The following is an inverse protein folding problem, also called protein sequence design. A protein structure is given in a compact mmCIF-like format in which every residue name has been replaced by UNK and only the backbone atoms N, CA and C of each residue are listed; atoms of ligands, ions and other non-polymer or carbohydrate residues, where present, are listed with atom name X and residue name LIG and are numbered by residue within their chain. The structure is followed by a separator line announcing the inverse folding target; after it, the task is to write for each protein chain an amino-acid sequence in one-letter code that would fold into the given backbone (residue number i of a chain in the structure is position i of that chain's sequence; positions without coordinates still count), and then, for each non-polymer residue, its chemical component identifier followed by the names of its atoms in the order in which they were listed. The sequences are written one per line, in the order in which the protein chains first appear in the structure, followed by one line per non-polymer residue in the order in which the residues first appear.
data_IF_119870045525
#
_entry.id   IF_119870045525
#
_cell.length_a   1.000
_cell.length_b   1.000
_cell.length_c   1.000
_cell.angle_alpha   90.00
_cell.angle_beta   90.00
_cell.angle_gamma   90.00
#
_symmetry.space_group_name_H-M   'P 1'
#
loop_
_entity.id
_entity.type
_entity.pdbx_description
1 polymer ?
#
# COMPACT_ATOMS: atom_id res chain seq x y z
N UNK A 1 23.24 17.58 28.09
CA UNK A 1 24.58 17.45 27.75
C UNK A 1 25.05 17.57 26.34
N UNK A 2 24.39 17.37 25.47
CA UNK A 2 24.44 16.86 23.79
C UNK A 2 24.97 15.42 23.83
N UNK A 3 25.34 14.50 25.26
CA UNK A 3 25.38 13.16 25.27
C UNK A 3 24.32 12.47 25.31
N UNK A 4 24.20 10.82 24.82
CA UNK A 4 23.40 10.28 24.38
C UNK A 4 23.81 9.43 26.45
N UNK A 5 22.59 9.36 27.14
CA UNK A 5 22.89 8.91 28.59
C UNK A 5 23.14 7.63 28.57
N UNK A 6 22.56 6.62 27.65
CA UNK A 6 23.07 5.24 27.20
C UNK A 6 22.99 5.03 25.75
N UNK A 7 24.38 4.48 25.41
CA UNK A 7 24.61 3.32 24.62
C UNK A 7 24.94 1.68 24.58
N UNK A 8 24.16 0.99 23.60
CA UNK A 8 24.29 -0.87 23.81
C UNK A 8 24.09 -1.05 22.30
N UNK A 9 25.23 -1.80 22.27
CA UNK A 9 24.50 -2.89 20.79
C UNK A 9 23.59 -3.64 21.50
N UNK A 10 22.59 -4.19 20.81
CA UNK A 10 21.40 -4.98 21.50
C UNK A 10 22.26 -5.74 20.46
N UNK A 11 21.76 -5.64 19.35
CA UNK A 11 22.52 -6.77 18.22
C UNK A 11 23.82 -6.34 17.05
N UNK A 12 23.81 -7.77 16.76
CA UNK A 12 25.17 -7.01 15.37
C UNK A 12 25.12 -8.50 14.27
N UNK A 13 24.23 -9.23 14.33
CA UNK A 13 24.16 -10.66 13.35
C UNK A 13 24.05 -10.43 12.48
N UNK A 14 23.39 -8.63 11.94
CA UNK A 14 23.28 -8.56 10.58
C UNK A 14 24.32 -8.23 10.24
N UNK A 15 24.58 -8.99 8.98
CA UNK A 15 25.46 -8.60 7.61
C UNK A 15 25.22 -7.66 6.68
N UNK A 16 26.42 -6.73 6.35
CA UNK A 16 25.91 -5.91 4.98
C UNK A 16 27.29 -5.43 3.93
N UNK A 17 27.28 -5.81 2.89
CA UNK A 17 28.39 -5.23 1.98
C UNK A 17 28.37 -4.30 1.90
N UNK A 18 27.78 -2.98 2.65
CA UNK A 18 28.62 -1.14 2.17
C UNK A 18 28.56 -1.40 0.75
N UNK A 19 27.50 -1.82 -0.33
CA UNK A 19 27.42 -1.04 -1.35
C UNK A 19 26.12 0.19 -1.23
N UNK A 20 26.24 0.71 -2.43
CA UNK A 20 25.13 2.04 -2.25
C UNK A 20 23.84 1.88 -2.49
N UNK A 21 23.18 0.82 -2.15
CA UNK A 21 21.90 0.43 -1.57
C UNK A 21 21.75 -0.62 -0.77
N UNK A 22 23.14 -1.10 0.15
CA UNK A 22 23.06 -1.85 0.94
C UNK A 22 22.75 -1.48 2.66
N UNK A 23 21.06 -0.72 2.26
CA UNK A 23 20.81 -0.04 3.42
C UNK A 23 19.53 -1.08 4.14
N UNK A 24 20.04 -0.94 5.61
CA UNK A 24 18.56 -1.50 6.75
C UNK A 24 17.58 -0.31 6.59
N UNK A 25 16.74 -0.43 6.24
CA UNK A 25 15.42 0.58 6.15
C UNK A 25 14.25 0.05 7.26
N UNK A 26 13.96 1.18 7.85
CA UNK A 26 12.42 0.60 8.82
C UNK A 26 12.74 0.42 10.58
N UNK A 27 12.59 0.57 11.18
CA UNK A 27 12.52 0.20 12.76
C UNK A 27 11.19 -0.07 13.01
N UNK A 28 10.27 -1.19 13.16
CA UNK A 28 9.31 -1.51 14.11
C UNK A 28 9.04 -2.17 14.73
N UNK A 29 8.17 -2.51 16.40
CA UNK A 29 8.18 -3.54 17.57
C UNK A 29 6.65 -3.97 17.40
N UNK A 30 6.92 -5.14 17.71
CA UNK A 30 5.25 -6.09 17.51
C UNK A 30 4.59 -5.29 19.42
N UNK A 31 3.99 -6.34 19.61
CA UNK A 31 3.56 -6.14 20.96
C UNK A 31 3.75 -6.63 21.65
N UNK A 32 5.08 -7.83 21.43
CA UNK A 32 6.06 -8.60 22.46
C UNK A 32 7.31 -7.75 22.47
N UNK A 33 7.73 -6.76 21.96
CA UNK A 33 8.61 -5.78 21.71
C UNK A 33 9.60 -6.66 20.93
N UNK A 34 9.85 -7.12 19.83
CA UNK A 34 10.48 -7.55 19.15
C UNK A 34 10.88 -6.38 18.18
N UNK A 35 11.64 -6.81 17.52
CA UNK A 35 12.46 -5.33 16.21
C UNK A 35 12.35 -6.14 15.10
N UNK A 36 11.70 -5.05 14.01
CA UNK A 36 11.34 -5.78 12.82
C UNK A 36 12.60 -4.34 11.41
N UNK A 37 13.09 -5.11 10.24
CA UNK A 37 13.12 -3.76 9.88
C UNK A 37 13.72 -5.01 8.13
N UNK A 38 13.56 -4.19 7.08
CA UNK A 38 14.43 -4.71 5.87
C UNK A 38 15.42 -4.18 5.57
N UNK A 39 15.82 -5.52 4.96
CA UNK A 39 17.11 -5.64 4.08
C UNK A 39 17.30 -5.20 2.69
N UNK A 40 17.42 -3.87 1.83
CA UNK A 40 17.78 -4.01 0.51
C UNK A 40 18.55 -5.40 -0.09
N UNK A 41 17.81 -5.25 -1.51
CA UNK A 41 19.13 -6.38 -1.82
C UNK A 41 20.33 -6.03 -2.05
N UNK A 42 21.23 -6.96 -1.74
CA UNK A 42 22.84 -7.05 -1.66
C UNK A 42 22.70 -8.45 -1.39
N UNK A 43 24.54 -9.00 -1.82
CA UNK A 43 24.86 -10.67 -1.62
C UNK A 43 25.26 -10.35 -0.64
N UNK A 44 24.46 -10.83 0.41
CA UNK A 44 24.79 -11.01 1.86
C UNK A 44 23.22 -12.84 2.21
N UNK A 45 23.38 -12.75 3.71
CA UNK A 45 22.80 -14.41 3.59
C UNK A 45 21.29 -13.05 4.34
N UNK A 46 21.65 -11.68 4.35
CA UNK A 46 20.72 -11.18 4.53
C UNK A 46 19.81 -10.07 3.94
N UNK A 47 20.76 -9.81 3.03
CA UNK A 47 19.99 -9.00 1.38
C UNK A 47 18.78 -9.73 1.22
N UNK A 48 17.77 -8.40 1.31
CA UNK A 48 16.51 -8.50 0.26
C UNK A 48 15.38 -8.99 1.31
N UNK A 49 15.33 -8.84 2.55
CA UNK A 49 14.84 -9.75 3.51
C UNK A 49 13.82 -9.03 4.41
N UNK A 50 13.17 -9.43 4.91
CA UNK A 50 12.70 -9.11 6.23
C UNK A 50 13.02 -9.98 7.58
N UNK A 51 13.73 -8.65 8.56
CA UNK A 51 14.25 -9.38 9.58
C UNK A 51 13.50 -9.07 10.76
N UNK A 52 13.61 -9.83 11.91
CA UNK A 52 13.27 -9.61 13.45
C UNK A 52 13.81 -10.50 13.91
N UNK A 53 14.32 -9.17 15.05
CA UNK A 53 15.24 -9.43 16.09
C UNK A 53 14.37 -9.22 17.20
N UNK A 54 14.80 -10.56 18.46
CA UNK A 54 13.98 -10.56 19.60
C UNK A 54 13.93 -9.48 20.39
N UNK A 55 13.05 -9.34 21.46
CA UNK A 55 12.97 -8.22 21.98
C UNK A 55 14.25 -7.87 23.16
N UNK A 56 15.07 -8.76 23.66
CA UNK A 56 16.44 -9.07 24.11
C UNK A 56 17.48 -8.99 23.18
N UNK A 57 17.20 -8.67 22.17
CA UNK A 57 18.48 -8.94 21.00
C UNK A 57 19.40 -10.12 20.82
N UNK A 58 19.02 -11.15 21.77
CA UNK A 58 19.31 -12.26 21.31
C UNK A 58 19.66 -12.93 20.13
N UNK A 59 18.12 -13.03 19.20
CA UNK A 59 18.24 -13.87 18.54
C UNK A 59 17.47 -13.23 16.55
N UNK A 60 18.18 -13.69 16.02
CA UNK A 60 18.34 -12.80 14.66
C UNK A 60 16.97 -14.07 13.85
N UNK A 61 16.26 -13.68 12.87
CA UNK A 61 15.40 -14.63 12.20
C UNK A 61 15.34 -13.54 11.00
N UNK A 62 15.57 -15.07 9.79
CA UNK A 62 15.07 -13.83 8.59
C UNK A 62 13.57 -14.65 8.62
N UNK A 63 12.61 -14.02 8.19
CA UNK A 63 11.38 -13.88 8.65
C UNK A 63 10.44 -14.28 7.08
N UNK A 64 11.27 -13.48 5.96
CA UNK A 64 10.47 -13.62 4.00
C UNK A 64 12.25 -12.93 3.65
N UNK A 65 11.91 -13.61 2.63
CA UNK A 65 12.94 -12.94 1.23
C UNK A 65 12.05 -12.63 0.00
N UNK A 66 13.16 -12.19 -1.20
CA UNK A 66 12.54 -11.73 -2.63
C UNK A 66 12.57 -10.40 -2.27
N UNK A 67 12.91 -9.61 -1.72
CA UNK A 67 12.78 -8.26 -1.28
C UNK A 67 13.97 -7.32 -2.26
N UNK A 68 13.66 -6.32 -3.42
CA UNK A 68 14.35 -5.13 -3.97
C UNK A 68 15.11 -4.56 -3.04
N UNK A 69 14.43 -3.60 -2.94
CA UNK A 69 14.49 -2.21 -2.65
C UNK A 69 13.58 -1.91 -1.37
N UNK A 70 12.85 -2.08 -0.29
CA UNK A 70 12.00 -2.24 0.08
C UNK A 70 11.93 -1.17 1.33
N UNK A 71 11.72 -0.07 1.40
CA UNK A 71 11.36 1.05 1.91
C UNK A 71 10.18 1.39 3.31
N UNK A 72 9.04 0.39 2.67
CA UNK A 72 7.69 0.20 3.25
C UNK A 72 8.10 -0.83 4.37
N UNK A 73 7.68 -0.73 5.94
CA UNK A 73 7.28 -1.24 6.54
C UNK A 73 6.36 -0.99 7.66
N UNK A 74 5.41 -1.96 8.25
CA UNK A 74 4.50 -1.57 9.13
C UNK A 74 4.10 -2.86 10.06
N UNK A 75 3.52 -2.43 11.32
CA UNK A 75 3.43 -3.09 12.45
C UNK A 75 1.98 -3.24 12.77
N UNK A 76 1.12 -3.56 12.14
CA UNK A 76 -0.42 -3.49 12.77
C UNK A 76 -0.76 -3.59 14.02
N UNK A 77 -2.09 -3.27 14.44
CA UNK A 77 -2.36 -3.34 15.52
C UNK A 77 -3.03 -4.63 16.05
N UNK A 78 -2.66 -5.96 15.40
CA UNK A 78 -2.93 -7.07 15.41
C UNK A 78 -1.72 -8.01 15.25
N UNK A 79 -0.05 -7.38 15.40
CA UNK A 79 0.92 -7.62 14.87
C UNK A 79 1.01 -8.03 13.32
N UNK A 80 0.23 -7.70 12.71
CA UNK A 80 0.24 -8.21 11.15
C UNK A 80 1.39 -7.30 10.30
N UNK A 81 2.17 -7.86 9.64
CA UNK A 81 2.94 -7.46 8.86
C UNK A 81 3.42 -6.69 7.58
N UNK A 82 3.08 -5.31 7.23
CA UNK A 82 3.63 -5.18 5.92
C UNK A 82 4.83 -5.03 5.49
N UNK A 83 4.86 -4.76 4.17
CA UNK A 83 6.23 -4.60 3.39
C UNK A 83 5.74 -3.81 2.09
N UNK A 84 6.58 -2.76 1.71
CA UNK A 84 6.30 -2.25 0.72
C UNK A 84 7.45 -2.10 -0.17
N UNK A 85 7.44 -3.13 -1.28
CA UNK A 85 9.19 -2.80 -1.73
C UNK A 85 8.65 -1.72 -3.90
N UNK A 86 10.02 -1.36 -3.88
CA UNK A 86 10.05 -0.48 -4.49
C UNK A 86 10.16 -0.46 -5.94
N UNK A 87 9.03 -0.76 -6.85
CA UNK A 87 9.29 -1.11 -8.59
C UNK A 87 10.83 -1.01 -8.58
N UNK A 88 10.71 -1.72 -10.00
CA UNK A 88 12.07 -2.09 -10.55
C UNK A 88 12.22 -3.61 -11.13
N UNK A 89 13.38 -4.06 -11.09
CA UNK A 89 13.62 -5.38 -12.02
C UNK A 89 12.60 -6.57 -10.96
N UNK A 90 11.79 -7.27 -11.64
CA UNK A 90 11.47 -8.15 -11.03
C UNK A 90 9.95 -7.93 -9.85
N UNK A 91 10.05 -6.99 -10.04
CA UNK A 91 8.82 -5.73 -9.16
C UNK A 91 8.40 -4.45 -9.72
N UNK A 92 7.47 -4.89 -10.48
CA UNK A 92 7.03 -4.39 -12.54
C UNK A 92 6.33 -3.42 -11.41
N UNK A 93 5.69 -3.04 -10.66
CA UNK A 93 5.06 -2.09 -9.92
C UNK A 93 5.36 -2.00 -8.47
N UNK A 94 4.84 -0.63 -7.86
CA UNK A 94 5.32 -0.62 -5.96
C UNK A 94 4.38 -1.81 -5.82
N UNK A 95 4.86 -2.52 -4.93
CA UNK A 95 3.63 -3.28 -4.22
C UNK A 95 3.52 -3.31 -2.73
N UNK A 96 2.73 -3.68 -2.55
CA UNK A 96 2.11 -3.85 -0.80
C UNK A 96 2.11 -5.04 -0.27
N UNK A 97 3.15 -5.50 0.72
CA UNK A 97 2.89 -7.41 1.12
C UNK A 97 1.80 -7.07 2.30
N UNK A 98 0.85 -8.20 2.28
CA UNK A 98 1.04 -8.59 3.34
C UNK A 98 1.55 -9.83 3.94
N UNK A 99 2.66 -9.72 4.65
CA UNK A 99 4.33 -10.71 5.12
C UNK A 99 3.55 -12.15 5.62
N UNK A 100 3.86 -13.47 5.15
CA UNK A 100 3.61 -14.76 6.10
C UNK A 100 5.29 -15.15 6.01
N UNK A 101 5.46 -15.67 7.74
CA UNK A 101 6.79 -16.31 7.52
C UNK A 101 7.24 -17.58 6.28
N UNK A 102 8.59 -17.51 5.69
CA UNK A 102 8.85 -18.40 4.86
C UNK A 102 8.81 -17.93 3.28
N UNK A 103 7.55 -16.79 3.25
CA UNK A 103 7.10 -16.23 1.27
C UNK A 103 8.32 -15.38 1.10
N UNK A 104 8.38 -15.29 -0.16
CA UNK A 104 9.13 -14.53 -1.32
C UNK A 104 8.07 -13.92 -2.55
N UNK A 105 8.92 -12.32 -2.20
CA UNK A 105 8.48 -11.69 -2.40
C UNK A 105 8.36 -11.20 -4.16
N UNK A 106 9.14 -11.82 -4.95
CA UNK A 106 9.75 -11.86 -6.32
C UNK A 106 10.49 -11.27 -6.93
N UNK A 107 11.57 -10.81 -5.81
CA UNK A 107 12.62 -10.34 -6.69
C UNK A 107 13.52 -11.09 -6.43
N UNK A 108 14.10 -11.74 -7.90
CA UNK A 108 14.42 -13.48 -8.05
C UNK A 108 16.12 -13.04 -7.16
N UNK A 109 16.66 -11.98 -7.42
CA UNK A 109 18.19 -12.02 -7.01
C UNK A 109 18.14 -12.61 -5.66
N UNK A 110 17.36 -12.16 -4.74
CA UNK A 110 17.16 -12.20 -3.37
C UNK A 110 16.37 -13.97 -2.98
N UNK A 111 16.40 -14.75 -3.48
CA UNK A 111 15.46 -15.76 -3.10
C UNK A 111 15.82 -16.47 -2.18
N UNK A 112 16.89 -16.82 -1.37
CA UNK A 112 17.48 -17.53 -0.89
C UNK A 112 17.23 -18.88 -0.97
N UNK A 113 16.86 -19.62 -1.53
CA UNK A 113 16.58 -20.93 -1.72
C UNK A 113 17.00 -21.77 -2.32
N UNK A 114 17.39 -23.02 -1.89
CA UNK A 114 18.15 -24.18 -2.84
C UNK A 114 17.30 -24.40 -4.32
N UNK A 115 16.23 -24.49 -4.64
CA UNK A 115 15.99 -24.10 -6.08
C UNK A 115 15.30 -22.89 -6.24
N UNK A 116 15.75 -22.44 -7.70
CA UNK A 116 14.99 -21.16 -7.66
C UNK A 116 13.63 -20.84 -8.13
N UNK A 117 12.63 -19.87 -7.30
CA UNK A 117 11.26 -20.03 -7.14
C UNK A 117 10.61 -19.66 -8.93
N UNK A 118 9.85 -20.20 -9.30
CA UNK A 118 9.14 -20.07 -10.48
C UNK A 118 7.62 -18.88 -10.29
N UNK A 119 7.18 -18.32 -9.06
CA UNK A 119 6.40 -17.92 -9.29
C UNK A 119 6.81 -17.59 -7.42
N UNK A 120 5.52 -15.96 -6.87
CA UNK A 120 6.02 -15.61 -5.94
C UNK A 120 4.65 -15.12 -5.35
N UNK A 121 4.75 -14.81 -4.03
CA UNK A 121 3.49 -14.57 -3.22
C UNK A 121 2.94 -13.37 -3.45
N UNK A 122 1.59 -13.16 -3.69
CA UNK A 122 1.06 -11.80 -4.27
C UNK A 122 0.96 -11.16 -2.99
N UNK A 123 0.87 -9.93 -3.59
CA UNK A 123 0.48 -8.60 -2.99
C UNK A 123 -0.34 -8.33 -2.33
N UNK A 124 -0.64 -7.96 -1.13
CA UNK A 124 -2.15 -7.14 -0.95
C UNK A 124 -2.32 -6.16 -1.89
N UNK A 125 -1.64 -5.45 -2.68
CA UNK A 125 -2.02 -4.62 -3.52
C UNK A 125 -0.75 -4.02 -4.23
N UNK A 126 -0.99 -3.99 -5.43
CA UNK A 126 -0.66 -3.25 -6.55
C UNK A 126 -0.35 -1.66 -6.31
N UNK A 127 0.78 -0.80 -5.78
CA UNK A 127 0.08 0.45 -5.76
C UNK A 127 0.59 1.00 -6.99
N UNK A 128 -0.28 1.77 -8.27
CA UNK A 128 -0.07 1.73 -9.50
C UNK A 128 1.05 3.23 -9.23
N UNK A 129 1.86 3.65 -10.10
CA UNK A 129 3.33 4.48 -10.53
C UNK A 129 2.59 6.23 -10.36
N UNK A 130 1.11 6.38 -10.52
CA UNK A 130 0.49 7.55 -10.06
C UNK A 130 -0.13 7.97 -9.43
N UNK A 131 0.09 7.21 -8.20
CA UNK A 131 -0.22 7.12 -6.93
C UNK A 131 1.13 6.60 -6.15
N UNK A 132 2.10 5.88 -6.37
CA UNK A 132 3.08 5.52 -5.64
C UNK A 132 4.22 5.36 -6.77
N UNK A 133 4.89 5.59 -7.21
CA UNK A 133 6.35 5.41 -7.87
C UNK A 133 7.46 4.94 -7.01
N UNK A 134 7.15 5.26 -5.35
CA UNK A 134 8.25 4.80 -4.47
C UNK A 134 7.45 4.61 -3.00
N UNK A 135 7.53 3.43 -2.05
CA UNK A 135 7.01 3.12 -1.07
C UNK A 135 7.24 3.88 0.42
N UNK A 136 6.82 4.48 1.33
CA UNK A 136 6.78 4.41 2.38
C UNK A 136 6.29 3.76 3.41
N UNK A 137 6.30 4.01 4.58
CA UNK A 137 5.44 3.06 5.31
C UNK A 137 4.59 3.13 5.70
N UNK A 138 4.05 2.04 6.64
CA UNK A 138 2.46 1.55 6.82
C UNK A 138 2.19 2.63 7.82
N UNK A 139 1.28 2.89 8.47
CA UNK A 139 0.65 2.92 9.59
C UNK A 139 -0.89 3.59 10.32
N UNK A 140 -1.31 2.48 11.20
CA UNK A 140 -3.18 2.99 11.55
C UNK A 140 -3.48 3.62 12.14
N UNK A 141 -4.61 3.75 11.41
CA UNK A 141 -5.27 5.16 12.39
C UNK A 141 -5.92 4.55 13.69
N UNK A 142 -6.13 5.25 14.91
CA UNK A 142 -6.26 4.84 16.02
C UNK A 142 -7.79 4.66 16.20
N UNK A 143 -8.04 3.98 16.87
CA UNK A 143 -9.71 3.52 17.10
C UNK A 143 -9.88 4.99 17.66
N UNK A 144 -11.49 5.22 17.27
CA UNK A 144 -11.93 6.61 18.15
C UNK A 144 -11.36 7.75 17.42
N UNK A 145 -10.42 7.82 16.32
CA UNK A 145 -9.65 8.46 15.50
C UNK A 145 -9.99 8.81 14.02
N UNK A 146 -9.97 10.44 13.79
CA UNK A 146 -9.93 10.60 12.48
C UNK A 146 -11.70 10.02 11.68
N UNK A 147 -12.68 9.94 12.41
CA UNK A 147 -13.57 9.51 11.15
C UNK A 147 -13.70 10.09 10.02
N UNK A 148 -13.77 9.61 8.97
CA UNK A 148 -14.18 8.06 8.64
C UNK A 148 -13.43 7.27 8.99
N UNK A 149 -12.05 7.33 8.85
CA UNK A 149 -10.91 6.63 8.83
C UNK A 149 -10.19 5.71 9.87
N UNK A 150 -11.01 5.79 11.05
CA UNK A 150 -10.76 5.22 12.30
C UNK A 150 -10.16 3.49 12.33
N UNK A 151 -9.23 2.93 12.45
CA UNK A 151 -8.56 1.91 12.20
C UNK A 151 -7.88 1.15 10.68
N UNK A 152 -8.09 2.54 9.89
CA UNK A 152 -7.82 2.07 8.83
C UNK A 152 -6.30 2.22 8.65
N UNK A 153 -5.50 1.39 7.45
CA UNK A 153 -4.32 1.44 7.76
C UNK A 153 -4.11 2.49 6.48
N UNK A 154 -3.13 3.56 6.40
CA UNK A 154 -2.32 4.59 5.45
C UNK A 154 -1.40 3.62 5.27
N UNK A 155 -1.03 4.00 3.62
CA UNK A 155 0.32 4.11 3.05
C UNK A 155 0.48 5.66 2.63
N UNK A 156 2.04 5.63 2.84
CA UNK A 156 2.78 7.04 3.02
C UNK A 156 3.32 6.86 1.47
N UNK A 157 3.31 7.87 0.66
CA UNK A 157 4.18 7.73 -0.55
C UNK A 157 5.14 8.67 -0.29
N UNK A 158 6.28 7.88 -0.28
CA UNK A 158 7.52 9.09 -0.67
C UNK A 158 7.81 9.72 -2.08
N UNK A 159 7.72 8.67 -3.13
CA UNK A 159 7.81 9.19 -4.55
C UNK A 159 6.98 10.48 -4.42
N UNK A 160 5.48 10.11 -4.59
CA UNK A 160 3.87 11.46 -4.31
C UNK A 160 4.30 12.45 -3.64
N UNK A 161 4.66 11.98 -2.70
CA UNK A 161 4.43 12.70 -1.49
C UNK A 161 3.43 12.86 -1.01
N UNK A 162 2.51 12.25 -0.64
CA UNK A 162 1.06 11.67 -0.68
C UNK A 162 0.51 10.80 0.29
N UNK A 163 -0.50 10.77 1.24
CA UNK A 163 -0.96 10.09 1.95
C UNK A 163 -2.20 9.28 1.23
N UNK A 164 -2.28 7.74 1.75
CA UNK A 164 -3.21 6.99 0.47
C UNK A 164 -3.73 5.96 1.88
N UNK A 165 -5.16 5.88 1.88
CA UNK A 165 -5.73 4.82 2.43
C UNK A 165 -6.23 3.78 1.72
N UNK A 166 -5.71 2.54 2.72
CA UNK A 166 -5.94 1.11 2.08
C UNK A 166 -7.16 0.53 2.67
N UNK A 167 -7.98 0.51 1.31
CA UNK A 167 -9.03 -0.49 1.67
C UNK A 167 -9.01 -1.85 1.66
N UNK A 168 -9.14 -2.95 3.03
CA UNK A 168 -8.91 -4.38 2.46
C UNK A 168 -10.44 -5.10 2.40
N UNK A 169 -10.25 -5.91 1.61
CA UNK A 169 -11.45 -7.16 1.55
C UNK A 169 -11.35 -8.15 2.54
N UNK A 170 -12.30 -8.58 3.21
CA UNK A 170 -11.99 -9.70 3.83
C UNK A 170 -12.05 -10.79 3.25
N UNK A 171 -11.39 -10.81 1.79
CA UNK A 171 -11.07 -11.92 1.24
C UNK A 171 -10.07 -13.06 1.55
N UNK A 172 -10.12 -14.02 1.17
CA UNK A 172 -8.94 -14.70 1.09
C UNK A 172 -8.35 -15.41 -0.26
N UNK A 173 -7.55 -15.43 -0.98
CA UNK A 173 -6.48 -14.62 -0.66
C UNK A 173 -7.06 -13.10 -0.46
N UNK A 174 -6.19 -12.32 0.81
CA UNK A 174 -6.18 -11.32 0.92
C UNK A 174 -6.07 -10.26 0.01
N UNK A 175 -6.77 -9.46 -0.21
CA UNK A 175 -6.51 -8.18 -1.10
C UNK A 175 -7.15 -6.93 -0.81
N UNK A 176 -6.40 -5.70 -1.51
CA UNK A 176 -6.98 -4.38 -1.14
C UNK A 176 -7.05 -3.69 -2.26
N UNK A 177 -7.53 -1.89 -2.23
CA UNK A 177 -8.32 -1.34 -2.53
C UNK A 177 -7.45 -0.25 -2.39
N UNK A 178 -6.63 1.06 -2.73
CA UNK A 178 -6.43 2.02 -2.47
C UNK A 178 -7.35 3.83 -2.93
N UNK A 179 -7.69 4.55 -2.43
CA UNK A 179 -7.85 5.77 -2.63
C UNK A 179 -6.90 6.60 -1.96
N UNK A 180 -6.82 8.18 -2.62
CA UNK A 180 -5.63 9.00 -2.36
C UNK A 180 -6.70 10.04 -1.62
N UNK A 181 -5.78 10.06 -0.53
CA UNK A 181 -6.14 11.16 0.99
C UNK A 181 -5.95 13.12 0.49
N UNK A 182 -6.37 13.69 -0.04
CA UNK A 182 -6.69 15.08 0.18
C UNK A 182 -4.96 16.06 0.50
N UNK A 183 -4.68 16.89 0.08
CA UNK A 183 -3.08 16.85 0.62
C UNK A 183 -1.90 16.75 0.18
N UNK A 184 -0.63 17.38 0.25
CA UNK A 184 0.51 16.97 -0.24
C UNK A 184 1.83 16.85 0.87
N UNK A 185 2.92 16.72 0.80
CA UNK A 185 3.87 17.18 2.18
C UNK A 185 4.64 17.39 1.04
N UNK A 186 6.01 18.51 1.85
CA UNK A 186 6.95 18.90 1.53
C UNK A 186 8.19 18.43 1.14
N UNK A 187 8.29 17.24 1.38
CA UNK A 187 8.84 16.26 1.00
C UNK A 187 8.22 14.55 1.04
N UNK A 188 9.08 13.64 0.67
CA UNK A 188 8.86 12.31 0.54
C UNK A 188 8.16 11.43 1.75
N UNK A 189 7.39 11.26 2.47
CA UNK A 189 7.13 10.91 3.49
C UNK A 189 7.28 9.45 3.46
N UNK A 190 7.87 9.12 4.37
CA UNK A 190 8.61 7.78 4.57
C UNK A 190 8.17 6.84 5.45
N UNK A 191 8.58 7.83 7.15
CA UNK A 191 8.27 7.20 8.17
C UNK A 191 6.97 8.02 9.00
N UNK A 192 6.02 7.08 9.66
CA UNK A 192 5.18 8.26 10.25
C UNK A 192 4.23 7.22 11.46
N UNK A 193 4.30 8.28 12.71
CA UNK A 193 3.70 7.69 13.64
C UNK A 193 2.28 8.34 14.22
N UNK A 194 1.47 7.85 14.80
CA UNK A 194 0.55 8.63 15.92
C UNK A 194 1.26 8.28 16.95
N UNK A 195 0.84 9.72 17.41
CA UNK A 195 1.43 10.30 18.92
C UNK A 195 -0.54 9.90 19.80
N UNK A 196 0.26 8.76 21.03
CA UNK A 196 -0.96 8.82 21.80
C UNK A 196 -1.53 10.01 22.36
N UNK A 197 -0.83 11.14 22.60
CA UNK A 197 -1.35 11.54 23.45
C UNK A 197 -2.41 12.92 22.94
N UNK A 198 -2.45 12.85 21.77
CA UNK A 198 -2.52 13.82 20.49
C UNK A 198 -3.79 13.49 19.30
N UNK A 199 -3.27 12.14 19.19
CA UNK A 199 -4.30 11.55 17.99
C UNK A 199 -4.07 11.58 16.81
N UNK A 200 -2.80 12.66 16.82
CA UNK A 200 -2.75 13.21 15.45
C UNK A 200 -1.18 12.53 14.50
N UNK A 201 -0.86 12.03 13.56
CA UNK A 201 -0.38 11.69 12.67
C UNK A 201 1.27 12.52 12.46
N UNK A 202 2.40 11.89 12.66
CA UNK A 202 3.68 12.82 12.95
C UNK A 202 4.17 11.84 11.49
N UNK A 203 4.92 12.43 10.64
CA UNK A 203 5.27 12.21 9.23
C UNK A 203 7.22 12.91 9.10
N UNK A 204 7.63 11.78 8.84
CA UNK A 204 8.55 12.45 8.29
C UNK A 204 9.20 11.85 7.27
N UNK A 205 10.43 12.61 6.48
CA UNK A 205 10.58 12.38 5.24
C UNK A 205 11.72 13.38 4.20
N UNK A 206 12.22 12.88 2.89
CA UNK A 206 13.20 14.05 2.52
C UNK A 206 12.81 13.76 0.98
N UNK A 207 13.97 14.67 0.38
CA UNK A 207 13.91 14.53 -1.06
C UNK A 207 15.35 13.43 -1.35
N UNK A 208 14.89 12.92 -2.55
CA UNK A 208 16.20 11.63 -3.12
C UNK A 208 15.61 11.38 -4.68
N UNK A 209 15.65 10.05 -5.17
CA UNK A 209 15.65 9.75 -6.34
C UNK A 209 14.11 10.34 -6.88
N UNK A 210 13.66 10.23 -7.64
CA UNK A 210 12.31 10.77 -8.47
C UNK A 210 11.21 10.82 -7.12
N UNK A 211 11.18 11.68 -6.80
CA UNK A 211 10.14 11.75 -6.04
C UNK A 211 9.69 13.86 -6.22
N UNK A 212 8.11 13.75 -6.18
CA UNK A 212 7.48 14.82 -6.24
C UNK A 212 7.87 16.08 -5.02
N UNK A 213 8.84 15.91 -3.98
CA UNK A 213 9.09 16.43 -3.03
C UNK A 213 9.94 18.22 -3.19
N UNK A 214 9.28 18.69 -2.27
CA UNK A 214 9.69 20.24 -2.49
C UNK A 214 10.83 20.74 -1.90
N UNK A 215 11.13 19.96 -0.98
CA UNK A 215 11.93 20.09 0.20
C UNK A 215 12.82 19.20 0.39
N UNK A 216 14.26 19.39 0.72
CA UNK A 216 14.89 18.36 1.11
C UNK A 216 14.86 17.31 2.35
N UNK A 217 14.11 17.67 3.23
CA UNK A 217 13.23 17.19 4.44
C UNK A 217 12.19 17.90 4.93
N UNK A 218 11.27 17.00 5.59
CA UNK A 218 10.81 17.64 6.67
C UNK A 218 9.97 16.49 7.52
N UNK A 219 9.28 17.39 8.93
CA UNK A 219 8.80 16.62 9.82
C UNK A 219 7.43 17.22 10.13
N UNK A 220 6.21 16.49 10.05
CA UNK A 220 5.21 17.36 9.56
C UNK A 220 3.86 16.52 10.26
N UNK A 221 2.63 17.16 10.96
CA UNK A 221 1.90 17.05 11.77
C UNK A 221 1.03 17.07 11.00
N UNK A 222 -0.04 15.84 10.87
CA UNK A 222 -1.21 15.63 10.14
C UNK A 222 -2.05 15.59 11.23
N UNK A 223 -3.47 16.53 10.94
CA UNK A 223 -4.67 16.18 11.69
C UNK A 223 -5.55 15.80 11.03
N UNK A 224 -6.56 14.95 11.16
CA UNK A 224 -8.45 15.49 11.26
C UNK A 224 -8.73 16.93 11.14
N UNK A 225 -9.51 17.87 10.18
CA UNK A 225 -10.31 18.94 10.50
C UNK A 225 -11.46 18.99 11.34
N UNK A 226 -12.09 20.01 10.81
CA UNK A 226 -13.84 19.65 11.06
C UNK A 226 -14.52 19.43 9.62
N UNK A 227 -13.42 20.02 8.21
CA UNK A 227 -13.72 19.95 6.79
C UNK A 227 -14.50 18.58 6.16
N UNK A 228 -15.42 18.67 5.76
CA UNK A 228 -15.99 17.05 5.22
C UNK A 228 -14.84 16.18 4.50
N UNK A 229 -14.54 14.95 5.10
CA UNK A 229 -13.71 14.11 4.01
C UNK A 229 -15.06 13.31 3.47
N UNK A 230 -15.09 13.09 2.00
CA UNK A 230 -15.95 12.38 1.73
C UNK A 230 -15.19 11.57 0.45
N UNK A 231 -15.22 10.17 0.87
CA UNK A 231 -14.53 9.20 0.20
C UNK A 231 -14.81 7.79 0.64
N UNK A 232 -14.53 6.96 -0.66
CA UNK A 232 -14.73 5.15 0.00
C UNK A 232 -14.16 4.84 0.94
N UNK A 233 -14.82 3.89 1.38
CA UNK A 233 -14.32 3.28 3.30
C UNK A 233 -14.15 1.98 3.09
N UNK A 234 -15.21 1.36 2.34
CA UNK A 234 -14.72 -0.75 2.08
C UNK A 234 -15.26 -0.52 0.70
N UNK A 235 -15.04 -1.76 0.47
CA UNK A 235 -14.85 -2.00 -1.17
C UNK A 235 -15.46 -3.84 -0.85
N UNK A 236 -16.06 -4.58 -2.05
CA UNK A 236 -16.38 -5.91 -2.27
C UNK A 236 -16.23 -6.14 -3.54
N UNK A 237 -15.73 -6.84 -4.51
CA UNK A 237 -15.37 -7.34 -5.49
C UNK A 237 -16.29 -9.23 -5.77
N UNK A 238 -16.94 -9.35 -6.78
CA UNK A 238 -17.75 -10.42 -6.84
C UNK A 238 -17.68 -10.41 -8.19
N UNK A 239 -18.01 -12.21 -8.89
CA UNK A 239 -18.18 -11.99 -10.08
C UNK A 239 -19.39 -11.14 -10.94
N UNK A 240 -20.62 -10.53 -10.27
CA UNK A 240 -21.47 -9.60 -10.19
C UNK A 240 -21.24 -8.49 -10.73
N UNK A 241 -19.88 -8.08 -10.19
CA UNK A 241 -19.12 -6.68 -10.21
C UNK A 241 -18.13 -6.20 -8.78
N UNK A 242 -18.41 -5.18 -8.77
CA UNK A 242 -18.19 -4.38 -7.85
C UNK A 242 -19.05 -3.42 -6.98
N UNK A 243 -18.96 -3.71 -5.53
CA UNK A 243 -19.58 -2.48 -4.48
C UNK A 243 -18.59 -1.53 -4.13
N UNK A 244 -19.00 -0.21 -3.89
CA UNK A 244 -17.61 0.99 -3.47
C UNK A 244 -19.31 1.23 -2.56
N UNK A 245 -18.22 0.90 -1.02
CA UNK A 245 -19.31 2.09 0.14
C UNK A 245 -18.60 3.35 0.15
N UNK A 246 -19.19 4.82 0.68
CA UNK A 246 -18.58 5.83 0.95
C UNK A 246 -19.31 5.85 2.70
N UNK A 247 -18.53 7.00 2.39
CA UNK A 247 -18.74 7.11 4.43
C UNK A 247 -19.89 8.51 4.02
N UNK A 248 -20.71 9.19 3.17
CA UNK A 248 -21.67 10.00 3.12
C UNK A 248 -22.84 9.23 2.54
N UNK A 249 -24.06 9.71 2.66
CA UNK A 249 -24.90 9.47 1.88
C UNK A 249 -25.31 10.40 0.34
N UNK A 250 -24.84 9.19 -0.71
CA UNK A 250 -25.03 9.97 -2.16
C UNK A 250 -26.13 10.50 -2.83
N UNK A 251 -25.91 11.25 -3.43
CA UNK A 251 -27.41 11.51 -4.43
C UNK A 251 -27.66 10.39 -5.13
N UNK A 252 -29.06 10.28 -5.19
CA UNK A 252 -29.41 9.26 -6.25
C UNK A 252 -29.39 9.06 -7.54
N UNK A 253 -29.60 10.28 -8.01
CA UNK A 253 -29.58 10.58 -9.34
C UNK A 253 -27.87 10.15 -10.33
N UNK A 254 -27.48 10.53 -9.52
CA UNK A 254 -25.97 10.73 -9.72
C UNK A 254 -25.04 9.46 -9.46
N UNK A 255 -25.55 8.80 -8.25
CA UNK A 255 -24.69 7.77 -8.16
C UNK A 255 -25.80 6.08 -8.77
N UNK A 256 -26.34 6.54 -9.76
CA UNK A 256 -27.28 5.01 -10.24
C UNK A 256 -26.71 5.56 -11.75
N UNK A 257 -26.16 6.71 -11.75
CA UNK A 257 -26.11 7.30 -13.44
C UNK A 257 -24.34 6.48 -13.82
N UNK A 258 -24.75 5.49 -14.90
CA UNK A 258 -23.31 4.71 -15.33
C UNK A 258 -22.39 5.15 -15.87
N UNK A 259 -22.67 6.97 -16.28
CA UNK A 259 -21.73 7.34 -16.86
C UNK A 259 -20.99 8.18 -16.04
N UNK A 260 -21.42 8.24 -14.43
CA UNK A 260 -20.38 8.65 -13.47
C UNK A 260 -19.08 7.46 -13.16
N UNK A 261 -19.10 6.59 -13.99
CA UNK A 261 -18.31 6.21 -13.48
C UNK A 261 -17.30 5.27 -15.10
N UNK A 262 -15.65 5.12 -14.87
CA UNK A 262 -15.16 4.86 -16.09
C UNK A 262 -14.20 3.47 -15.28
N UNK A 263 -14.19 2.63 -15.82
CA UNK A 263 -13.66 1.38 -15.08
C UNK A 263 -12.31 0.76 -16.23
N UNK A 264 -10.93 0.99 -15.91
CA UNK A 264 -10.09 0.20 -16.41
C UNK A 264 -9.41 -0.84 -16.02
N UNK A 265 -9.04 -2.14 -16.04
CA UNK A 265 -8.25 -2.92 -15.83
C UNK A 265 -6.76 -3.53 -16.47
N UNK A 266 -5.82 -3.75 -16.13
CA UNK A 266 -4.44 -4.39 -16.64
C UNK A 266 -3.57 -5.15 -15.55
N UNK A 267 -2.77 -5.94 -16.45
CA UNK A 267 -1.87 -6.69 -15.66
C UNK A 267 -0.14 -6.44 -16.20
N UNK A 268 0.45 -6.29 -14.87
CA UNK A 268 2.04 -6.21 -15.22
C UNK A 268 2.90 -7.63 -15.52
N UNK A 269 3.84 -7.69 -16.00
CA UNK A 269 4.41 -8.65 -16.55
C UNK A 269 6.19 -8.48 -15.22
N UNK A 270 5.94 -10.10 -14.41
CA UNK A 270 6.82 -10.36 -13.49
C UNK A 270 8.31 -10.55 -14.64
N UNK A 271 9.28 -9.86 -14.52
CA UNK A 271 10.32 -9.96 -15.56
C UNK A 271 11.83 -9.67 -14.69
N UNK A 272 12.84 -9.36 -15.46
CA UNK A 272 14.19 -8.75 -14.92
C UNK A 272 14.10 -7.50 -15.56
N UNK A 273 13.34 -7.19 -16.46
CA UNK A 273 13.32 -5.50 -17.21
C UNK A 273 12.56 -4.36 -15.85
N UNK A 274 13.40 -3.37 -16.18
CA UNK A 274 12.74 -2.33 -14.65
C UNK A 274 11.21 -1.81 -15.08
N UNK A 275 10.69 -2.27 -14.47
CA UNK A 275 9.19 -2.37 -14.02
C UNK A 275 8.35 -2.76 -15.09
N UNK A 276 7.63 -2.69 -15.39
CA UNK A 276 6.36 -3.01 -16.51
C UNK A 276 5.30 -2.03 -17.12
N UNK A 277 5.34 -2.10 -18.26
CA UNK A 277 4.15 -1.57 -19.29
C UNK A 277 2.91 -2.60 -18.46
N UNK A 278 1.83 -1.72 -19.08
CA UNK A 278 0.33 -2.47 -18.75
C UNK A 278 -0.21 -3.14 -19.55
N UNK A 279 -0.46 -4.31 -19.38
CA UNK A 279 -0.83 -5.08 -20.20
C UNK A 279 -2.51 -5.65 -20.17
N UNK A 280 -2.98 -6.07 -21.18
CA UNK A 280 -4.33 -6.52 -21.55
C UNK A 280 -4.60 -7.80 -20.63
N UNK A 281 -5.79 -7.34 -19.59
CA UNK A 281 -6.11 -8.97 -19.14
C UNK A 281 -6.96 -9.47 -19.54
N UNK A 282 -7.89 -9.28 -20.83
CA UNK A 282 -8.14 -10.10 -21.50
C UNK A 282 -7.40 -10.85 -22.60
N UNK A 283 -6.04 -10.02 -23.42
CA UNK A 283 -5.07 -10.21 -24.16
C UNK A 283 -3.83 -9.89 -23.28
N UNK A 284 -3.04 -11.13 -22.80
CA UNK A 284 -1.93 -10.64 -22.39
C UNK A 284 -0.92 -10.58 -23.21
N UNK A 285 -0.79 -10.68 -24.30
CA UNK A 285 0.09 -9.96 -25.43
C UNK A 285 0.30 -8.55 -25.81
N UNK A 286 -1.11 -8.08 -25.42
CA UNK A 286 -1.15 -6.78 -25.71
C UNK A 286 -0.97 -5.41 -24.89
N UNK A 287 -0.10 -4.95 -25.20
CA UNK A 287 0.24 -3.69 -24.25
C UNK A 287 -1.06 -2.50 -24.43
N UNK A 288 -1.98 -2.40 -23.31
CA UNK A 288 -2.79 -1.48 -23.33
C UNK A 288 -3.65 -1.84 -21.65
N UNK A 289 -4.42 -0.90 -21.45
CA UNK A 289 -5.81 -1.24 -20.72
C UNK A 289 -6.83 -1.50 -21.15
N UNK A 290 -7.54 -2.53 -20.72
CA UNK A 290 -8.93 -2.84 -20.81
C UNK A 290 -9.73 -1.57 -20.33
N UNK A 291 -10.88 -1.50 -21.08
CA UNK A 291 -11.84 -1.03 -20.69
C UNK A 291 -13.02 -1.47 -19.89
N UNK A 292 -13.62 -1.34 -19.31
CA UNK A 292 -14.83 -2.17 -18.67
C UNK A 292 -15.91 -1.96 -18.36
N UNK A 293 -16.61 -1.84 -18.87
CA UNK A 293 -18.06 -1.61 -19.32
C UNK A 293 -18.87 -1.43 -17.95
N UNK A 294 -19.47 -0.44 -17.47
CA UNK A 294 -20.69 -0.42 -16.21
C UNK A 294 -22.15 -1.05 -16.86
N UNK A 295 -22.84 -2.05 -16.65
CA UNK A 295 -23.78 -1.84 -17.32
C UNK A 295 -24.93 -1.66 -16.73
N UNK A 296 -24.63 -1.66 -15.42
CA UNK A 296 -26.04 -1.04 -14.16
C UNK A 296 -25.17 -0.28 -13.12
N UNK A 297 -25.27 0.71 -12.50
CA UNK A 297 -25.05 1.23 -11.31
C UNK A 297 -26.63 1.47 -10.09
N UNK A 298 -26.60 0.68 -9.15
CA UNK A 298 -27.18 0.88 -8.22
C UNK A 298 -27.11 1.43 -6.70
N UNK A 299 -27.93 2.29 -6.39
CA UNK A 299 -27.47 2.59 -5.09
C UNK A 299 -28.35 1.72 -3.93
N UNK A 300 -27.56 1.24 -2.69
CA UNK A 300 -28.38 0.21 -2.05
C UNK A 300 -29.22 1.10 -1.27
N UNK A 301 -29.97 0.34 -0.17
CA UNK A 301 -31.23 1.22 1.03
C UNK A 301 -30.01 1.78 1.73
N UNK A 302 -28.68 1.57 2.19
CA UNK A 302 -28.33 2.42 3.02
C UNK A 302 -27.72 3.92 2.51
N UNK A 303 -28.33 4.03 1.18
CA UNK A 303 -27.83 5.34 0.64
C UNK A 303 -26.38 5.70 0.53
N UNK A 304 -25.45 4.78 0.85
CA UNK A 304 -23.92 4.41 1.05
C UNK A 304 -23.10 3.98 -0.27
N UNK A 305 -23.63 2.77 -0.12
CA UNK A 305 -23.04 1.91 -1.15
C UNK A 305 -23.70 1.60 -2.37
N UNK A 306 -22.78 1.74 -3.30
CA UNK A 306 -22.98 1.62 -4.56
C UNK A 306 -22.64 -0.02 -5.49
N UNK A 307 -23.84 -0.54 -6.14
CA UNK A 307 -23.46 -2.42 -6.58
C UNK A 307 -23.37 -1.16 -8.64
N UNK A 308 -21.96 -1.64 -8.68
CA UNK A 308 -21.75 -1.62 -10.12
C UNK A 308 -21.73 -3.00 -10.76
N UNK A 309 -22.86 -3.30 -11.60
CA UNK A 309 -22.41 -4.07 -12.47
C UNK A 309 -21.34 -4.13 -14.12
N UNK A 310 -20.23 -5.04 -13.96
CA UNK A 310 -19.13 -4.80 -14.76
C UNK A 310 -18.68 -6.27 -14.42
N UNK A 311 -18.11 -6.71 -15.69
CA UNK A 311 -17.54 -8.06 -16.15
C UNK A 311 -16.25 -8.11 -15.45
N UNK A 312 -16.14 -7.74 -14.37
CA UNK A 312 -14.45 -7.50 -14.16
C UNK A 312 -13.93 -9.13 -14.26
N UNK A 313 -12.80 -8.87 -13.86
CA UNK A 313 -11.79 -10.17 -13.99
C UNK A 313 -10.65 -9.78 -12.95
N UNK A 314 -9.85 -10.87 -12.30
CA UNK A 314 -8.82 -10.93 -11.32
C UNK A 314 -7.97 -10.34 -12.13
N UNK A 315 -7.03 -9.03 -11.77
CA UNK A 315 -6.46 -8.48 -12.62
C UNK A 315 -5.24 -7.75 -11.01
N UNK A 316 -4.18 -7.53 -11.82
CA UNK A 316 -3.19 -6.61 -10.66
C UNK A 316 -3.94 -5.45 -10.44
N UNK A 317 -4.40 -4.67 -11.27
CA UNK A 317 -4.93 -3.48 -11.26
C UNK A 317 -6.18 -3.65 -12.08
N UNK A 318 -7.08 -2.59 -10.91
CA UNK A 318 -8.16 -2.16 -11.50
C UNK A 318 -8.59 -0.85 -11.17
N UNK A 319 -8.65 0.05 -11.99
CA UNK A 319 -9.05 1.55 -11.64
C UNK A 319 -10.51 2.24 -11.83
N UNK A 320 -10.82 2.56 -11.19
CA UNK A 320 -12.55 3.05 -10.86
C UNK A 320 -12.39 4.36 -10.67
N UNK A 321 -12.85 5.25 -11.71
CA UNK A 321 -13.00 6.92 -11.75
C UNK A 321 -14.23 7.26 -11.59
N UNK A 322 -14.45 7.89 -10.45
CA UNK A 322 -15.78 8.47 -10.39
C UNK A 322 -16.07 9.85 -10.09
N UNK A 323 -16.78 10.03 -10.17
CA UNK A 323 -17.64 11.67 -10.34
C UNK A 323 -19.12 11.82 -9.73
N UNK A 324 -19.39 12.08 -8.44
CA UNK A 324 -20.41 11.60 -7.66
C UNK A 324 -20.89 12.75 -7.06
N UNK A 325 -21.85 12.98 -6.51
CA UNK A 325 -22.49 14.22 -5.46
C UNK A 325 -22.88 13.83 -4.47
N UNK A 326 -22.74 13.74 -2.89
CA UNK A 326 -23.62 13.33 -2.00
C UNK A 326 -24.75 14.08 -2.39
N UNK A 327 -25.53 13.67 -1.15
CA UNK A 327 -27.33 13.84 -1.06
C UNK A 327 -27.20 15.69 -0.44
N UNK A 328 -26.03 15.70 0.44
CA UNK A 328 -26.12 17.41 0.71
C UNK A 328 -25.38 18.20 -0.59
N UNK A 329 -25.06 17.68 -1.82
CA UNK A 329 -25.05 18.75 -2.79
C UNK A 329 -23.30 18.82 -2.98
N UNK A 330 -22.51 18.15 -2.14
CA UNK A 330 -21.19 18.20 -1.96
C UNK A 330 -20.29 16.81 -3.20
N UNK A 331 -19.73 17.55 -4.26
CA UNK A 331 -19.30 16.82 -5.54
C UNK A 331 -17.76 15.99 -4.48
N UNK A 332 -17.76 14.76 -5.06
CA UNK A 332 -16.78 14.01 -5.17
C UNK A 332 -15.97 13.69 -6.21
N UNK A 333 -14.91 14.01 -6.40
CA UNK A 333 -13.96 13.41 -7.69
C UNK A 333 -12.67 12.80 -7.06
N UNK A 334 -12.71 11.47 -7.73
CA UNK A 334 -11.65 10.54 -7.59
C UNK A 334 -11.08 9.37 -8.26
N UNK A 335 -9.97 8.91 -8.48
CA UNK A 335 -9.60 7.50 -8.51
C UNK A 335 -9.44 6.40 -7.12
N UNK A 336 -10.27 5.12 -7.20
CA UNK A 336 -10.09 4.44 -6.44
C UNK A 336 -9.57 2.92 -7.16
N UNK A 337 -8.45 2.48 -6.95
CA UNK A 337 -7.89 1.21 -7.37
C UNK A 337 -7.83 0.00 -6.21
N UNK A 338 -7.93 -0.75 -7.19
CA UNK A 338 -7.48 -2.47 -6.38
C UNK A 338 -6.68 -3.68 -7.20
N UNK A 339 -6.25 -4.64 -6.27
CA UNK A 339 -5.72 -5.37 -6.66
C UNK A 339 -6.88 -7.00 -6.60
N UNK A 340 -7.10 -7.61 -7.69
CA UNK A 340 -8.18 -8.61 -6.89
C UNK A 340 -7.39 -9.88 -7.83
N UNK A 341 -7.68 -10.41 -6.64
CA UNK A 341 -6.76 -11.71 -6.75
C UNK A 341 -7.69 -13.03 -7.10
N UNK A 342 -8.70 -12.52 -6.61
CA UNK A 342 -10.30 -13.64 -6.62
C UNK A 342 -11.40 -13.05 -6.43
N UNK A 343 -12.56 -12.95 -7.63
CA UNK A 343 -13.77 -12.89 -7.58
C UNK A 343 -14.47 -13.72 -6.64
N UNK A 344 -15.38 -12.96 -5.82
CA UNK A 344 -16.49 -14.00 -4.83
C UNK A 344 -17.56 -14.48 -5.45
N UNK A 345 -17.76 -15.62 -5.34
CA UNK A 345 -19.77 -16.28 -6.20
C UNK A 345 -20.32 -15.05 -5.99
#
# INVERSE_FOLDING_TARGET
DNEADYHENLNNDTISAGGGHSYATSLETDSRGNFYFTKCAENTPHGGSLIRVSADGSKLDVLATGFRNPNGLGIGPQDEITVADQQGDWVPETRLDLIKPGGFYGFMPMHHRATPPTDYDRPLLWVPRALDNSAGGQVWVPQDKWAPLSGQMLHLSYGRCSLLSVLRDASNPAQAGVVSLPGRFLSGIMRGRFNPHDGHLYVSGLRGWQTAAVHDGSFQRVRRTAAPLILPIAYKTSAQGLQLTFNQPLDKAAAEDVGSYDLEQWNYKWSQQYGSPDYSVEHPDQQKRDNIPVTSAKLESDGRTVNLQTPLRPAMQLRVRYSLDTREGQTLRNDFYATIHELKP
#
